data_IF_073380302901
#
_entry.id   IF_073380302901
#
_cell.length_a   1.000
_cell.length_b   1.000
_cell.length_c   1.000
_cell.angle_alpha   90.00
_cell.angle_beta   90.00
_cell.angle_gamma   90.00
#
_symmetry.space_group_name_H-M   'P 1'
#
loop_
_entity.id
_entity.type
_entity.pdbx_description
1 polymer ?
#
# COMPACT_ATOMS: atom_id res chain seq x y z
N UNK A 1 17.46 8.24 9.53
CA UNK A 1 16.47 8.39 8.87
C UNK A 1 15.62 6.21 9.32
N UNK A 2 15.76 6.57 10.55
CA UNK A 2 15.65 5.26 11.14
C UNK A 2 13.70 5.58 12.08
N UNK A 3 13.27 6.66 11.89
CA UNK A 3 11.96 6.88 12.57
C UNK A 3 10.75 6.46 11.72
N UNK A 4 10.64 6.08 10.67
CA UNK A 4 9.53 5.65 9.49
C UNK A 4 9.90 3.99 10.36
N UNK A 5 10.81 3.12 10.38
CA UNK A 5 11.00 1.70 10.97
C UNK A 5 9.91 1.43 12.04
N UNK A 6 8.95 0.46 11.79
CA UNK A 6 8.69 -0.42 12.59
C UNK A 6 9.39 -0.60 14.07
N UNK A 7 10.11 -1.83 13.38
CA UNK A 7 11.30 -1.57 14.20
C UNK A 7 12.00 -1.11 15.46
N UNK A 8 12.38 0.17 14.71
CA UNK A 8 13.02 0.98 15.38
C UNK A 8 11.99 1.34 16.87
N UNK A 9 10.47 1.71 16.59
CA UNK A 9 9.55 1.60 17.22
C UNK A 9 9.26 0.60 18.68
N UNK A 10 8.93 -0.52 18.32
CA UNK A 10 9.15 -1.85 18.69
C UNK A 10 10.53 -1.65 19.74
N UNK A 11 11.51 -1.86 19.24
CA UNK A 11 12.91 -2.17 20.01
C UNK A 11 12.79 -1.31 21.29
N UNK A 12 12.54 -0.05 20.43
CA UNK A 12 12.82 1.46 21.79
C UNK A 12 12.27 1.04 23.07
N UNK A 13 10.64 0.81 22.44
CA UNK A 13 9.42 0.83 23.72
C UNK A 13 9.70 -0.45 24.25
N UNK A 14 10.14 -1.80 24.14
CA UNK A 14 10.55 -3.18 24.22
C UNK A 14 11.75 -2.76 25.18
N UNK A 15 12.72 -2.39 24.92
CA UNK A 15 13.66 -1.99 25.26
C UNK A 15 13.69 -0.94 27.08
N UNK A 16 12.78 -0.17 26.53
CA UNK A 16 12.53 0.78 27.73
C UNK A 16 11.35 0.09 28.76
N UNK A 17 10.43 -0.84 28.14
CA UNK A 17 9.84 -1.44 29.42
C UNK A 17 10.32 -2.91 29.97
N UNK A 18 11.43 -3.28 29.87
CA UNK A 18 12.04 -4.52 30.22
C UNK A 18 13.06 -3.75 31.06
N UNK A 19 13.81 -2.83 30.95
CA UNK A 19 14.97 -2.60 31.73
C UNK A 19 14.70 -1.38 32.77
N UNK A 20 13.37 -0.11 32.30
CA UNK A 20 13.32 0.96 33.20
C UNK A 20 12.87 0.42 34.46
N UNK A 21 13.39 0.93 35.85
CA UNK A 21 13.22 0.56 37.10
C UNK A 21 14.21 -1.25 37.66
N UNK A 22 14.66 -1.51 36.57
CA UNK A 22 15.48 -2.33 36.98
C UNK A 22 17.08 -2.55 37.47
N UNK A 23 17.51 -2.97 38.30
CA UNK A 23 18.80 -2.79 38.53
C UNK A 23 19.60 -4.25 38.62
N UNK A 24 21.05 -3.66 38.06
CA UNK A 24 21.86 -5.12 37.50
C UNK A 24 23.14 -5.20 38.53
N UNK A 25 23.41 -6.79 38.63
CA UNK A 25 24.87 -6.71 39.62
C UNK A 25 25.69 -6.05 38.57
N UNK A 26 27.01 -5.93 38.89
CA UNK A 26 28.03 -5.46 38.33
C UNK A 26 28.74 -6.98 38.18
N UNK A 27 30.28 -6.32 37.29
CA UNK A 27 30.90 -8.04 37.19
C UNK A 27 31.81 -8.47 38.02
N UNK A 28 31.72 -7.51 39.49
CA UNK A 28 32.50 -7.89 40.60
C UNK A 28 31.45 -7.38 42.09
N UNK A 29 31.10 -7.85 42.73
CA UNK A 29 30.77 -7.38 43.80
C UNK A 29 30.89 -6.19 44.94
N UNK A 30 32.38 -5.64 44.13
CA UNK A 30 32.87 -4.80 45.08
C UNK A 30 32.27 -2.70 44.09
N UNK A 31 31.92 -3.64 42.80
CA UNK A 31 31.65 -2.10 42.03
C UNK A 31 30.04 -2.16 42.14
N UNK A 32 30.00 -0.62 41.96
CA UNK A 32 28.20 0.08 42.01
C UNK A 32 27.50 -1.12 40.74
N UNK A 33 26.03 -1.45 41.08
CA UNK A 33 24.95 -1.67 41.02
C UNK A 33 24.50 -0.78 39.68
N UNK A 34 24.45 -1.71 38.53
CA UNK A 34 24.27 -1.05 37.15
C UNK A 34 22.49 -0.83 36.75
N UNK A 35 21.85 0.55 37.15
CA UNK A 35 20.36 0.94 36.55
C UNK A 35 20.33 0.44 35.07
N UNK A 36 18.89 0.11 35.08
CA UNK A 36 18.54 -0.42 33.70
C UNK A 36 18.52 1.09 32.75
N UNK A 37 18.10 2.71 33.84
CA UNK A 37 18.45 3.55 32.85
C UNK A 37 19.83 3.62 32.33
N UNK A 38 20.88 3.55 33.17
CA UNK A 38 21.93 3.51 32.51
C UNK A 38 22.74 2.59 31.27
N UNK A 39 21.77 1.53 31.23
CA UNK A 39 22.00 0.63 29.86
C UNK A 39 21.49 0.93 28.69
N UNK A 40 19.73 1.51 28.97
CA UNK A 40 19.25 2.26 28.22
C UNK A 40 19.77 3.22 27.08
N UNK A 41 20.18 4.18 28.12
CA UNK A 41 21.31 5.43 27.91
C UNK A 41 22.60 5.26 26.94
N UNK A 42 23.64 4.51 27.78
CA UNK A 42 25.06 4.70 27.40
C UNK A 42 25.33 3.17 26.23
N UNK A 43 24.14 1.84 26.42
CA UNK A 43 24.74 1.29 25.82
C UNK A 43 23.52 0.83 24.34
N UNK A 44 22.23 0.75 24.64
CA UNK A 44 21.70 1.62 23.55
C UNK A 44 21.42 2.17 22.77
N UNK A 45 22.18 3.65 23.90
CA UNK A 45 21.65 4.93 22.77
C UNK A 45 20.32 5.21 22.76
N UNK A 46 19.53 4.76 23.60
CA UNK A 46 18.04 5.14 24.06
C UNK A 46 17.49 6.28 25.25
N UNK A 47 17.03 7.60 24.07
CA UNK A 47 16.86 8.49 24.83
C UNK A 47 15.79 8.09 26.21
N UNK A 48 15.87 8.07 27.35
CA UNK A 48 15.20 7.58 28.84
C UNK A 48 14.21 9.10 28.98
N UNK A 49 14.49 10.24 28.48
CA UNK A 49 13.31 11.16 28.51
C UNK A 49 12.14 11.16 28.25
N UNK A 50 12.05 10.46 26.98
CA UNK A 50 10.88 10.06 25.92
C UNK A 50 10.26 8.82 26.96
N UNK A 51 8.47 8.87 27.16
CA UNK A 51 8.03 7.91 27.69
C UNK A 51 7.70 6.62 26.42
N UNK A 52 7.94 5.55 26.93
CA UNK A 52 7.53 4.44 26.14
C UNK A 52 6.29 4.30 25.72
N UNK A 53 5.63 4.91 26.11
CA UNK A 53 4.05 5.08 25.43
C UNK A 53 3.74 5.88 24.38
N UNK A 54 4.87 6.75 24.39
CA UNK A 54 4.54 7.39 22.68
C UNK A 54 5.56 6.57 21.52
N UNK A 55 6.16 5.54 22.03
CA UNK A 55 6.59 4.19 21.11
C UNK A 55 5.40 3.74 20.62
N UNK A 56 4.66 3.09 21.73
CA UNK A 56 3.31 2.34 21.07
C UNK A 56 2.63 3.22 20.73
N UNK A 57 2.03 4.28 20.61
CA UNK A 57 0.81 5.34 20.44
C UNK A 57 1.74 5.43 18.63
N UNK A 58 3.25 5.43 18.35
CA UNK A 58 3.23 5.18 17.34
C UNK A 58 3.49 3.62 16.62
N UNK A 59 3.37 2.93 17.18
CA UNK A 59 3.33 1.38 16.47
C UNK A 59 2.04 1.04 16.16
N UNK A 60 0.88 1.79 17.14
CA UNK A 60 -0.81 1.05 17.34
C UNK A 60 -0.83 2.29 15.78
N UNK A 61 -0.43 3.12 15.62
CA UNK A 61 -0.73 4.91 14.42
C UNK A 61 -0.01 3.68 13.19
N UNK A 62 1.12 3.42 12.92
CA UNK A 62 1.63 2.60 12.04
C UNK A 62 0.56 1.47 11.41
N UNK A 63 0.01 0.72 12.56
CA UNK A 63 -0.68 -0.29 12.25
C UNK A 63 -2.18 -0.07 11.76
N UNK A 64 -2.94 1.05 12.33
CA UNK A 64 -4.01 1.46 11.22
C UNK A 64 -3.75 2.49 10.09
N UNK A 65 -3.00 3.22 9.64
CA UNK A 65 -2.31 3.68 8.48
C UNK A 65 -1.63 2.40 7.54
N UNK A 66 -2.00 1.56 7.79
CA UNK A 66 -1.09 0.35 6.81
C UNK A 66 -2.57 -0.60 7.00
N UNK A 67 -3.34 -0.39 7.58
CA UNK A 67 -4.93 -1.13 7.36
C UNK A 67 -5.67 -0.54 6.53
N UNK A 68 -5.82 1.43 6.36
CA UNK A 68 -6.20 2.21 6.00
C UNK A 68 -5.64 2.09 4.29
N UNK A 69 -4.60 1.84 4.15
CA UNK A 69 -3.59 2.11 3.15
C UNK A 69 -4.16 0.65 2.04
N UNK A 70 -4.16 -0.40 2.79
CA UNK A 70 -4.76 -1.74 2.26
C UNK A 70 -6.08 -1.92 1.77
N UNK A 71 -6.77 -0.85 2.49
CA UNK A 71 -8.48 -0.40 2.37
C UNK A 71 -8.61 -0.35 0.75
N UNK A 72 -7.36 1.24 0.83
CA UNK A 72 -7.61 1.73 -0.26
C UNK A 72 -7.04 1.21 -1.74
N UNK A 73 -5.70 0.62 -1.69
CA UNK A 73 -5.29 -0.40 -2.53
C UNK A 73 -6.27 -1.75 -3.06
N UNK A 74 -7.27 -2.15 -2.29
CA UNK A 74 -8.45 -3.11 -2.57
C UNK A 74 -9.53 -2.26 -3.44
N UNK A 75 -9.74 -1.17 -2.93
CA UNK A 75 -10.95 0.07 -3.16
C UNK A 75 -10.12 0.39 -5.21
N UNK A 76 -9.25 0.80 -4.51
CA UNK A 76 -8.55 0.76 -6.49
C UNK A 76 -8.30 -0.11 -7.24
N UNK A 77 -8.73 -1.79 -6.68
CA UNK A 77 -8.13 -2.84 -7.67
C UNK A 77 -10.12 -3.14 -8.03
N UNK A 78 -10.49 -3.05 -7.15
CA UNK A 78 -12.25 -2.88 -7.29
C UNK A 78 -12.94 -2.15 -8.26
N UNK A 79 -12.65 -1.24 -7.95
CA UNK A 79 -13.35 -0.17 -8.32
C UNK A 79 -12.97 1.03 -10.30
N UNK A 80 -11.34 0.94 -9.45
CA UNK A 80 -10.41 1.59 -10.94
C UNK A 80 -10.46 0.39 -12.05
N UNK A 81 -9.85 -0.34 -11.72
CA UNK A 81 -9.19 -1.37 -12.68
C UNK A 81 -10.53 -1.48 -13.65
N UNK A 82 -11.79 -1.98 -13.24
CA UNK A 82 -12.74 -2.36 -14.71
C UNK A 82 -13.59 -0.76 -14.81
N UNK A 83 -12.88 0.17 -14.37
CA UNK A 83 -13.67 1.32 -14.82
C UNK A 83 -12.91 1.97 -15.78
N UNK A 84 -11.25 1.62 -15.80
CA UNK A 84 -9.71 2.25 -16.74
C UNK A 84 -10.35 1.16 -17.86
N UNK A 85 -10.51 -0.23 -17.39
CA UNK A 85 -10.75 -0.96 -18.62
C UNK A 85 -12.22 -0.74 -19.51
N UNK A 86 -13.49 -0.19 -18.66
CA UNK A 86 -14.52 0.47 -20.14
C UNK A 86 -14.32 1.54 -20.41
N UNK A 87 -13.28 2.39 -19.79
CA UNK A 87 -13.27 4.16 -20.13
C UNK A 87 -12.18 3.58 -21.31
N UNK A 88 -11.69 2.60 -21.63
CA UNK A 88 -10.22 2.45 -22.97
C UNK A 88 -11.10 1.84 -23.79
N UNK A 89 -11.91 0.80 -23.93
CA UNK A 89 -12.81 0.10 -24.46
C UNK A 89 -13.84 1.10 -25.21
N UNK A 90 -14.34 1.96 -24.24
CA UNK A 90 -14.96 2.82 -25.35
C UNK A 90 -14.74 4.08 -25.92
N UNK A 91 -12.98 4.46 -25.57
CA UNK A 91 -12.28 5.59 -26.51
C UNK A 91 -11.87 4.39 -27.63
N UNK A 92 -11.73 3.44 -27.64
CA UNK A 92 -10.86 2.39 -28.87
C UNK A 92 -12.72 2.49 -29.66
N UNK A 93 -13.74 2.57 -29.21
CA UNK A 93 -15.03 2.28 -30.16
C UNK A 93 -15.21 3.52 -31.14
N UNK A 94 -15.03 4.69 -30.01
CA UNK A 94 -15.06 5.73 -30.51
C UNK A 94 -14.13 6.09 -31.61
N UNK A 95 -12.86 5.88 -31.61
CA UNK A 95 -12.59 5.77 -32.73
C UNK A 95 -11.94 5.24 -34.19
N UNK A 96 -12.60 4.11 -33.81
CA UNK A 96 -13.04 3.15 -34.90
C UNK A 96 -14.31 3.70 -35.68
N UNK A 97 -15.22 4.31 -35.08
CA UNK A 97 -16.54 4.84 -34.89
C UNK A 97 -15.68 6.47 -35.94
N UNK A 98 -15.38 7.21 -35.44
CA UNK A 98 -15.02 7.90 -36.06
C UNK A 98 -14.00 8.00 -37.83
N UNK A 99 -12.87 7.26 -37.33
CA UNK A 99 -12.62 6.64 -39.10
C UNK A 99 -13.51 5.93 -39.73
N UNK A 100 -14.83 5.03 -39.24
CA UNK A 100 -15.20 5.08 -40.32
C UNK A 100 -15.89 5.84 -40.89
N UNK A 101 -16.38 7.09 -40.08
CA UNK A 101 -17.50 7.88 -40.97
C UNK A 101 -16.53 9.03 -41.37
N UNK A 102 -15.15 9.04 -41.46
CA UNK A 102 -14.25 10.21 -42.31
C UNK A 102 -13.53 8.97 -43.93
N UNK A 103 -14.11 7.54 -43.62
CA UNK A 103 -14.11 6.99 -44.91
C UNK A 103 -15.40 6.75 -45.49
N UNK A 104 -15.63 8.13 -46.52
CA UNK A 104 -16.91 7.67 -47.54
C UNK A 104 -16.70 6.42 -48.36
N UNK A 105 -16.88 5.12 -48.09
CA UNK A 105 -16.62 3.99 -49.17
C UNK A 105 -18.07 4.25 -49.38
N UNK A 106 -17.94 4.05 -50.97
CA UNK A 106 -19.09 3.98 -51.40
C UNK A 106 -19.94 2.75 -51.06
N UNK A 107 -21.27 3.53 -51.18
CA UNK A 107 -22.60 2.68 -50.42
C UNK A 107 -22.63 0.97 -50.36
N UNK A 108 -21.59 0.18 -51.25
CA UNK A 108 -21.20 -1.35 -52.26
C UNK A 108 -20.97 -1.93 -51.43
N UNK A 109 -19.79 -1.29 -50.54
CA UNK A 109 -18.98 -2.18 -48.83
C UNK A 109 -19.72 -2.76 -48.33
N UNK A 110 -21.15 -2.01 -47.56
CA UNK A 110 -21.53 -1.92 -46.40
C UNK A 110 -23.03 -2.90 -46.55
N UNK A 111 -23.39 -3.88 -47.11
CA UNK A 111 -24.22 -4.78 -47.29
C UNK A 111 -23.46 -6.11 -47.18
N UNK A 112 -23.50 -6.16 -45.63
CA UNK A 112 -23.52 -7.74 -45.10
C UNK A 112 -24.84 -8.41 -46.51
N UNK A 113 -24.09 -9.98 -47.32
CA UNK A 113 -25.21 -10.14 -47.68
C UNK A 113 -26.22 -10.85 -46.87
N UNK A 114 -27.61 -10.42 -46.62
CA UNK A 114 -28.93 -11.13 -46.24
C UNK A 114 -29.10 -12.22 -46.16
N UNK A 115 -29.41 -13.60 -45.58
CA UNK A 115 -29.71 -14.62 -46.02
C UNK A 115 -30.88 -14.76 -47.38
N UNK A 116 -31.54 -13.88 -47.29
CA UNK A 116 -32.56 -13.39 -48.65
C UNK A 116 -32.19 -13.02 -49.66
N UNK A 117 -30.79 -12.60 -49.79
CA UNK A 117 -30.32 -12.48 -51.18
C UNK A 117 -29.73 -13.79 -51.74
N UNK A 118 -28.94 -14.50 -50.50
CA UNK A 118 -28.30 -15.77 -51.30
C UNK A 118 -29.75 -16.84 -52.06
N UNK A 119 -30.82 -16.83 -51.55
CA UNK A 119 -32.03 -17.93 -51.93
C UNK A 119 -32.69 -17.11 -53.14
N UNK A 120 -32.49 -15.65 -53.88
CA UNK A 120 -32.44 -14.79 -54.79
C UNK A 120 -31.76 -15.42 -55.99
N UNK A 121 -30.29 -15.29 -55.54
CA UNK A 121 -29.70 -15.97 -56.69
C UNK A 121 -29.76 -17.30 -57.13
N UNK A 122 -30.39 -18.19 -56.46
CA UNK A 122 -29.88 -19.76 -56.61
C UNK A 122 -31.50 -20.09 -57.72
N UNK A 123 -31.92 -19.69 -58.72
CA UNK A 123 -32.72 -19.74 -59.83
C UNK A 123 -32.08 -19.18 -61.10
#
# INVERSE_FOLDING_TARGET
MSYISFHYWALQGQYQNDLKGLIFDNQTPDLPKIPGEYILEYVFQIDVKRSKWIDLIVILSMIIIYRIIFFIMIKINEDVTPWVRGYLARRRMQQKSGAQNTTIAPDVLTQSPSLRAYISNQR
#
